data_IF_740309084690
#
_entry.id   IF_740309084690
#
_cell.length_a   1.000
_cell.length_b   1.000
_cell.length_c   1.000
_cell.angle_alpha   90.00
_cell.angle_beta   90.00
_cell.angle_gamma   90.00
#
_symmetry.space_group_name_H-M   'P 1'
#
loop_
_entity.id
_entity.type
_entity.pdbx_description
1 polymer ?
#
# COMPACT_ATOMS: atom_id res chain seq x y z
N UNK A 1 9.76 -12.05 -20.97
CA UNK A 1 10.27 -11.52 -19.97
C UNK A 1 10.58 -9.66 -20.13
N UNK A 2 9.49 -9.03 -19.55
CA UNK A 2 9.93 -7.81 -20.13
C UNK A 2 10.10 -7.49 -18.83
N UNK A 3 11.49 -6.65 -18.55
CA UNK A 3 12.02 -6.28 -16.95
C UNK A 3 11.03 -5.07 -17.07
N UNK A 4 11.13 -4.76 -15.51
CA UNK A 4 10.29 -3.19 -15.50
C UNK A 4 11.42 -2.14 -15.97
N UNK A 5 10.53 -0.99 -15.86
CA UNK A 5 10.69 -0.15 -16.92
C UNK A 5 11.53 0.62 -15.57
N UNK A 6 12.78 0.66 -15.41
CA UNK A 6 13.84 1.65 -14.76
C UNK A 6 12.95 2.77 -13.79
N UNK A 7 12.91 2.80 -12.42
CA UNK A 7 12.39 3.64 -12.04
C UNK A 7 13.11 4.97 -11.87
N UNK A 8 12.34 5.93 -12.32
CA UNK A 8 13.05 7.81 -12.97
C UNK A 8 12.91 8.34 -11.49
N UNK A 9 13.62 9.14 -10.88
CA UNK A 9 13.88 10.62 -10.60
C UNK A 9 13.45 11.77 -11.29
N UNK A 10 12.10 12.52 -11.03
CA UNK A 10 10.74 13.53 -11.39
C UNK A 10 11.15 14.75 -10.53
N UNK A 11 11.30 15.22 -11.22
CA UNK A 11 10.85 17.43 -10.42
C UNK A 11 9.42 17.61 -9.94
N UNK A 12 9.43 18.12 -8.85
CA UNK A 12 8.03 17.93 -8.67
C UNK A 12 7.17 19.50 -9.03
N UNK A 13 7.90 20.08 -10.35
CA UNK A 13 7.21 21.13 -10.97
C UNK A 13 6.64 20.95 -12.15
N UNK A 14 6.15 19.57 -12.21
CA UNK A 14 6.01 19.28 -13.93
C UNK A 14 4.33 18.50 -13.55
N UNK A 15 3.35 19.27 -14.38
CA UNK A 15 1.93 18.27 -14.34
C UNK A 15 2.13 16.99 -13.86
N UNK A 16 1.14 17.01 -12.55
CA UNK A 16 0.90 15.59 -11.62
C UNK A 16 0.07 14.80 -13.10
N UNK A 17 0.88 14.14 -13.44
CA UNK A 17 -0.10 12.90 -13.77
C UNK A 17 -0.70 12.11 -12.78
N UNK A 18 -2.25 12.05 -12.52
CA UNK A 18 -2.18 11.39 -10.97
C UNK A 18 -2.48 10.00 -12.12
N UNK A 19 -0.96 9.36 -11.57
CA UNK A 19 -1.21 7.83 -11.60
C UNK A 19 -1.00 7.19 -10.02
N UNK A 20 -1.40 7.07 -9.39
CA UNK A 20 -1.82 7.07 -8.17
C UNK A 20 -1.62 5.42 -8.10
N UNK A 21 -1.01 4.90 -8.83
CA UNK A 21 -0.93 3.03 -8.64
C UNK A 21 -1.99 2.15 -9.32
N UNK A 22 -2.99 2.63 -9.82
CA UNK A 22 -3.95 2.39 -10.28
C UNK A 22 -3.60 1.49 -11.87
N UNK A 23 -3.88 0.38 -11.94
CA UNK A 23 -3.17 -0.62 -13.12
C UNK A 23 -4.14 -0.49 -14.28
N UNK A 24 -3.63 0.23 -15.19
CA UNK A 24 -4.71 0.55 -16.36
C UNK A 24 -4.37 -0.47 -17.21
N UNK A 25 -5.38 -0.25 -18.17
CA UNK A 25 -5.45 -1.66 -18.88
C UNK A 25 -5.42 -1.32 -20.49
N UNK A 26 -4.39 -2.16 -21.22
CA UNK A 26 -3.28 -1.51 -22.39
C UNK A 26 -3.97 -2.41 -23.13
N UNK A 27 -3.93 -3.45 -23.59
CA UNK A 27 -4.43 -4.57 -23.94
C UNK A 27 -5.15 -5.48 -23.71
N UNK A 28 -6.34 -6.38 -23.98
CA UNK A 28 -7.45 -7.54 -23.94
C UNK A 28 -7.31 -8.61 -24.96
N UNK A 29 -6.41 -9.78 -24.84
CA UNK A 29 -6.51 -10.82 -25.82
C UNK A 29 -7.87 -11.33 -25.73
N UNK A 30 -8.22 -11.74 -27.32
CA UNK A 30 -9.75 -12.67 -27.63
C UNK A 30 -9.52 -13.85 -26.20
N UNK A 31 -10.78 -13.92 -25.54
CA UNK A 31 -11.05 -14.69 -24.38
C UNK A 31 -10.79 -16.50 -25.22
N UNK A 32 -10.01 -17.22 -24.71
CA UNK A 32 -9.99 -18.31 -25.11
C UNK A 32 -10.98 -19.55 -24.38
N UNK A 33 -11.57 -20.32 -24.76
CA UNK A 33 -12.26 -21.43 -24.28
C UNK A 33 -11.23 -22.54 -24.06
N UNK A 34 -11.16 -23.09 -22.84
CA UNK A 34 -10.04 -23.87 -22.54
C UNK A 34 -10.78 -25.12 -22.44
N UNK A 35 -11.58 -25.62 -21.57
CA UNK A 35 -12.52 -26.46 -21.69
C UNK A 35 -13.96 -26.52 -20.94
N UNK A 36 -14.87 -27.32 -21.17
CA UNK A 36 -16.17 -27.44 -20.91
C UNK A 36 -16.42 -28.09 -19.81
N UNK A 37 -17.38 -28.08 -19.23
CA UNK A 37 -17.08 -28.38 -17.89
C UNK A 37 -18.78 -27.93 -17.15
N UNK A 38 -18.96 -28.68 -15.64
CA UNK A 38 -20.54 -28.34 -15.46
C UNK A 38 -20.03 -27.84 -13.89
N UNK A 39 -20.34 -26.55 -13.23
CA UNK A 39 -19.96 -25.60 -11.76
C UNK A 39 -21.39 -25.45 -11.37
N UNK A 40 -21.81 -26.16 -10.32
CA UNK A 40 -22.78 -26.70 -9.04
C UNK A 40 -24.07 -26.73 -9.99
N UNK A 41 -23.89 -27.89 -10.96
CA UNK A 41 -24.98 -28.46 -11.82
C UNK A 41 -25.27 -27.73 -13.45
N UNK A 42 -24.75 -26.70 -13.47
CA UNK A 42 -24.58 -25.48 -14.80
C UNK A 42 -23.58 -25.97 -15.34
N UNK A 43 -24.06 -26.67 -17.19
CA UNK A 43 -23.16 -26.31 -17.99
C UNK A 43 -22.33 -25.51 -18.65
N UNK A 44 -21.17 -25.23 -18.94
CA UNK A 44 -20.35 -24.20 -19.46
C UNK A 44 -18.70 -24.79 -19.71
N UNK A 45 -18.87 -23.16 -19.92
CA UNK A 45 -16.78 -23.33 -20.23
C UNK A 45 -16.46 -22.39 -19.75
N UNK A 46 -15.15 -23.01 -19.07
CA UNK A 46 -14.12 -22.26 -18.45
C UNK A 46 -13.44 -21.57 -19.72
N UNK A 47 -13.48 -20.40 -19.33
CA UNK A 47 -12.86 -18.85 -20.21
C UNK A 47 -11.75 -18.70 -19.50
N UNK A 48 -10.47 -18.84 -20.17
CA UNK A 48 -9.13 -17.91 -19.97
C UNK A 48 -9.43 -16.72 -20.67
N UNK A 49 -9.23 -15.73 -19.64
CA UNK A 49 -8.95 -13.87 -20.23
C UNK A 49 -7.76 -13.34 -19.96
N UNK A 50 -6.96 -13.02 -20.59
CA UNK A 50 -5.35 -12.46 -20.60
C UNK A 50 -5.57 -10.88 -20.62
N UNK A 51 -4.91 -10.32 -19.58
CA UNK A 51 -5.30 -8.28 -19.95
C UNK A 51 -3.90 -8.33 -19.86
N UNK A 52 -3.08 -7.16 -20.47
CA UNK A 52 -1.74 -6.41 -20.07
C UNK A 52 -2.42 -4.95 -19.96
N UNK A 53 -1.44 -4.95 -18.74
CA UNK A 53 -2.00 -4.05 -17.40
C UNK A 53 -0.76 -2.85 -17.59
N UNK A 54 -0.41 -1.37 -17.79
CA UNK A 54 0.32 -0.75 -17.02
C UNK A 54 0.59 0.17 -15.84
N UNK A 55 0.74 0.02 -15.36
CA UNK A 55 0.95 0.58 -13.82
C UNK A 55 2.11 2.05 -13.55
N UNK A 56 1.92 2.96 -12.53
CA UNK A 56 3.15 3.96 -12.67
C UNK A 56 2.95 4.54 -11.58
N UNK A 57 3.74 4.35 -10.40
CA UNK A 57 3.52 5.81 -8.78
C UNK A 57 4.72 6.09 -8.78
N UNK A 58 3.91 7.61 -8.46
CA UNK A 58 4.89 8.56 -7.79
C UNK A 58 5.04 8.50 -6.30
N UNK A 59 6.33 8.93 -5.48
CA UNK A 59 6.57 8.54 -4.46
C UNK A 59 7.20 9.75 -3.77
N UNK A 60 6.28 10.61 -3.27
CA UNK A 60 6.96 11.77 -2.17
C UNK A 60 7.62 11.29 -1.06
N UNK A 61 6.90 10.41 -0.80
CA UNK A 61 7.94 9.59 0.80
C UNK A 61 8.12 8.35 0.25
N UNK A 62 9.47 7.93 0.57
CA UNK A 62 10.10 6.28 0.29
C UNK A 62 9.98 5.06 1.16
N UNK A 63 9.58 4.83 1.45
CA UNK A 63 8.80 3.28 2.44
C UNK A 63 10.98 2.82 2.49
N UNK A 64 11.06 2.52 3.76
CA UNK A 64 12.05 1.87 3.91
C UNK A 64 11.79 0.67 4.66
N UNK A 65 12.45 -0.97 3.87
CA UNK A 65 12.66 -2.15 4.39
C UNK A 65 13.69 -2.43 5.12
N UNK A 66 14.56 -2.03 4.67
CA UNK A 66 16.28 -1.88 6.11
C UNK A 66 16.05 -0.64 6.89
N UNK A 67 15.30 -0.86 8.07
CA UNK A 67 15.71 0.37 9.12
C UNK A 67 17.41 0.39 9.76
N UNK A 68 18.18 -0.61 9.16
CA UNK A 68 19.21 -0.74 9.74
C UNK A 68 20.25 0.55 8.71
N UNK A 69 19.44 0.60 7.68
CA UNK A 69 20.46 1.49 6.61
C UNK A 69 21.24 2.39 6.98
N UNK A 70 22.71 2.35 6.92
CA UNK A 70 23.94 3.36 7.49
C UNK A 70 23.51 5.13 6.65
N UNK A 71 22.40 4.88 5.33
CA UNK A 71 22.34 6.15 4.81
C UNK A 71 21.41 6.83 4.88
N UNK A 72 20.90 6.29 5.61
CA UNK A 72 19.45 6.79 6.31
C UNK A 72 19.88 7.46 7.26
N UNK A 73 20.07 9.17 7.38
CA UNK A 73 19.83 10.19 8.64
C UNK A 73 19.79 11.59 7.88
N UNK A 74 19.59 12.77 8.39
CA UNK A 74 18.95 13.64 7.58
C UNK A 74 20.25 14.62 6.97
N UNK A 75 20.00 15.28 5.74
CA UNK A 75 21.09 15.93 4.69
C UNK A 75 22.08 14.55 4.09
N UNK A 76 21.83 13.11 4.34
CA UNK A 76 22.47 12.40 3.77
C UNK A 76 22.46 12.63 2.36
N UNK A 77 23.53 12.86 1.25
CA UNK A 77 23.79 12.59 -0.17
C UNK A 77 23.68 12.03 -0.92
N UNK A 78 22.24 11.77 -1.73
CA UNK A 78 22.38 9.77 -2.56
C UNK A 78 22.60 10.39 -4.03
N UNK A 79 23.10 9.39 -4.91
CA UNK A 79 22.97 9.54 -6.35
C UNK A 79 21.66 8.83 -6.71
N UNK A 80 20.82 10.34 -6.78
CA UNK A 80 19.27 9.98 -7.16
C UNK A 80 18.87 9.06 -8.02
N UNK A 81 19.31 8.46 -9.04
CA UNK A 81 18.69 7.16 -9.54
C UNK A 81 18.99 6.20 -9.11
N UNK A 82 19.85 5.76 -8.17
CA UNK A 82 20.11 4.39 -7.31
C UNK A 82 19.17 4.34 -6.09
N UNK A 83 18.46 5.43 -6.06
CA UNK A 83 17.24 5.15 -4.61
C UNK A 83 15.99 4.22 -5.37
N UNK A 84 15.74 4.73 -6.66
CA UNK A 84 14.99 3.87 -7.75
C UNK A 84 15.13 2.56 -7.59
N UNK A 85 16.47 1.95 -7.58
CA UNK A 85 17.01 0.74 -8.02
C UNK A 85 17.28 0.45 -6.16
N UNK A 86 17.01 0.44 -5.15
CA UNK A 86 17.19 0.39 -3.45
C UNK A 86 18.04 0.26 -3.13
N UNK A 87 19.56 0.61 -3.99
CA UNK A 87 21.00 0.51 -3.65
C UNK A 87 21.44 1.65 -2.52
N UNK A 88 20.69 3.04 -3.06
CA UNK A 88 21.40 4.10 -2.09
C UNK A 88 22.47 4.46 -2.14
N UNK A 89 22.95 4.37 -3.05
CA UNK A 89 24.20 5.10 -2.79
C UNK A 89 24.90 6.14 -2.85
N UNK A 90 26.15 6.19 -1.74
CA UNK A 90 26.14 7.87 -0.71
C UNK A 90 27.20 8.22 -1.96
N UNK A 91 27.03 9.56 -2.19
CA UNK A 91 28.20 10.62 -3.02
C UNK A 91 28.99 10.96 -1.46
N UNK A 92 30.00 10.44 -1.66
CA UNK A 92 31.28 10.78 0.19
C UNK A 92 32.28 12.18 -0.72
N UNK A 93 32.27 12.29 -1.87
CA UNK A 93 33.42 13.59 -2.71
C UNK A 93 32.73 14.46 -2.24
N UNK A 94 32.28 14.85 -1.16
CA UNK A 94 31.84 16.20 -0.90
C UNK A 94 31.66 16.92 -0.14
N UNK A 95 31.11 18.39 0.43
CA UNK A 95 31.41 18.95 1.65
C UNK A 95 29.85 19.93 1.71
N UNK A 96 28.88 19.37 2.60
CA UNK A 96 27.89 19.52 3.35
C UNK A 96 27.76 21.63 3.60
N UNK A 97 27.58 22.47 3.69
CA UNK A 97 27.15 23.65 4.59
C UNK A 97 27.03 23.35 5.83
N UNK A 98 26.20 23.84 6.50
CA UNK A 98 25.50 24.14 7.98
C UNK A 98 23.92 23.29 7.56
N UNK A 99 24.04 22.11 8.25
CA UNK A 99 22.70 21.54 8.14
C UNK A 99 21.71 21.48 9.41
N UNK A 100 20.72 22.16 10.07
CA UNK A 100 19.73 22.46 10.56
C UNK A 100 18.96 21.27 10.36
N UNK A 101 18.41 20.88 11.14
CA UNK A 101 17.30 19.40 11.00
C UNK A 101 16.54 19.53 12.66
N UNK A 102 15.93 19.52 13.09
CA UNK A 102 14.65 19.59 13.94
C UNK A 102 13.78 18.05 14.09
N UNK A 103 13.32 18.06 15.31
CA UNK A 103 12.26 16.68 15.46
C UNK A 103 11.15 16.88 15.69
N UNK A 104 10.10 16.78 15.33
CA UNK A 104 8.88 17.26 15.71
C UNK A 104 8.14 17.36 17.13
N UNK A 105 8.93 16.61 17.68
CA UNK A 105 8.57 16.26 19.01
C UNK A 105 8.66 17.41 20.17
N UNK A 106 7.34 17.70 21.08
CA UNK A 106 7.92 18.47 22.27
C UNK A 106 8.33 18.05 23.36
N UNK A 107 9.66 18.88 24.04
CA UNK A 107 10.12 18.25 25.27
C UNK A 107 9.48 18.19 26.37
N UNK A 108 9.08 17.41 26.98
CA UNK A 108 8.28 17.19 28.80
C UNK A 108 8.42 18.74 29.67
N UNK A 109 9.97 19.00 29.81
CA UNK A 109 10.07 19.95 30.47
C UNK A 109 10.55 21.62 29.29
N UNK A 110 9.99 22.01 29.51
CA UNK A 110 9.97 23.45 28.12
C UNK A 110 11.03 24.00 28.44
N UNK A 111 12.39 24.00 28.84
CA UNK A 111 13.60 24.58 29.05
C UNK A 111 14.66 23.85 28.37
N UNK A 112 14.19 23.08 28.01
CA UNK A 112 14.77 21.77 26.82
C UNK A 112 14.15 21.87 25.78
N UNK A 113 13.48 23.32 25.36
CA UNK A 113 12.60 23.49 23.82
C UNK A 113 13.85 23.67 22.95
N UNK A 114 14.56 23.75 23.10
CA UNK A 114 15.72 25.10 22.25
C UNK A 114 16.87 23.39 22.13
N UNK A 115 16.92 22.36 22.75
CA UNK A 115 17.14 20.82 22.53
C UNK A 115 16.37 19.96 21.30
N UNK A 116 15.08 20.81 20.70
CA UNK A 116 14.63 19.88 19.46
C UNK A 116 15.05 20.41 18.23
N UNK A 117 15.96 20.99 17.58
CA UNK A 117 17.11 21.13 16.78
C UNK A 117 18.74 21.04 17.17
N UNK A 118 19.56 20.77 16.03
CA UNK A 118 20.83 21.02 15.71
C UNK A 118 21.24 20.94 15.13
N UNK A 119 21.99 22.09 14.22
CA UNK A 119 22.87 22.25 13.37
C UNK A 119 24.50 22.10 13.01
N UNK A 120 24.42 21.02 12.27
CA UNK A 120 26.20 20.02 11.97
C UNK A 120 26.45 21.08 10.44
N UNK A 121 27.43 21.37 10.95
CA UNK A 121 28.76 21.74 9.46
C UNK A 121 29.04 20.16 8.48
N UNK A 122 28.62 20.13 7.78
CA UNK A 122 29.36 19.12 6.97
C UNK A 122 28.92 17.59 7.52
N UNK A 123 27.79 17.88 7.73
CA UNK A 123 26.67 16.91 8.67
C UNK A 123 27.27 15.12 8.11
N UNK A 124 27.59 14.11 8.91
CA UNK A 124 27.76 12.63 8.86
C UNK A 124 26.93 11.77 10.00
N UNK A 125 26.73 10.91 9.59
CA UNK A 125 25.87 10.15 10.51
C UNK A 125 26.74 9.81 11.77
N UNK A 126 27.37 9.78 12.02
CA UNK A 126 28.29 9.73 13.42
C UNK A 126 27.42 10.90 13.98
N UNK A 127 27.59 11.98 13.73
CA UNK A 127 27.56 13.16 14.28
C UNK A 127 25.50 13.50 14.57
N UNK A 128 24.96 13.12 13.57
CA UNK A 128 23.58 12.80 14.10
C UNK A 128 23.23 11.50 15.29
N UNK A 129 23.91 10.67 14.91
CA UNK A 129 23.76 9.75 15.87
C UNK A 129 23.81 10.78 17.02
N UNK A 130 24.79 10.93 17.49
CA UNK A 130 25.05 12.21 18.95
C UNK A 130 23.86 12.98 19.08
N UNK A 131 23.24 13.44 18.37
CA UNK A 131 22.22 14.27 18.39
C UNK A 131 20.50 13.04 18.71
N UNK A 132 20.94 11.96 18.16
CA UNK A 132 19.52 11.32 18.59
C UNK A 132 19.63 10.38 19.57
N UNK A 133 21.20 10.07 20.12
CA UNK A 133 20.98 9.72 21.52
C UNK A 133 20.99 10.67 22.36
N UNK A 134 21.22 11.92 22.32
CA UNK A 134 20.79 13.35 23.46
C UNK A 134 19.13 12.97 23.17
N UNK A 135 18.41 12.80 22.50
CA UNK A 135 17.07 13.11 22.00
C UNK A 135 16.45 11.65 22.60
N UNK A 136 17.30 10.42 22.49
CA UNK A 136 16.54 9.45 23.23
C UNK A 136 16.78 9.00 24.97
N UNK A 137 17.21 10.30 25.30
CA UNK A 137 17.32 10.60 26.93
C UNK A 137 16.49 11.38 27.56
N UNK A 138 15.99 12.20 26.44
CA UNK A 138 14.98 13.38 26.70
C UNK A 138 13.30 12.74 27.03
N UNK A 139 12.75 13.35 28.38
CA UNK A 139 11.21 13.28 28.30
C UNK A 139 10.16 14.22 27.18
N UNK A 140 9.73 13.38 26.61
CA UNK A 140 9.17 14.04 25.36
C UNK A 140 7.18 13.84 25.64
N UNK A 141 7.04 14.93 25.20
CA UNK A 141 4.99 14.88 25.82
C UNK A 141 4.34 13.85 25.00
N UNK A 142 3.49 13.48 24.86
CA UNK A 142 3.25 12.80 24.27
C UNK A 142 2.21 13.46 22.92
N UNK A 143 2.47 12.52 22.36
CA UNK A 143 2.06 13.43 20.50
C UNK A 143 1.03 12.92 20.16
N UNK A 144 0.16 13.16 19.12
CA UNK A 144 -0.42 12.44 18.32
C UNK A 144 0.03 11.88 17.18
N UNK A 145 -0.20 10.36 17.07
CA UNK A 145 0.32 8.94 16.35
C UNK A 145 -0.59 8.82 15.02
N UNK A 146 -0.10 9.41 13.91
CA UNK A 146 -0.85 9.12 12.69
C UNK A 146 -0.87 8.03 11.93
N UNK A 147 -1.92 7.64 12.44
CA UNK A 147 -2.15 5.96 11.75
C UNK A 147 -3.14 6.14 9.82
N UNK A 148 -2.05 5.41 9.41
CA UNK A 148 -2.59 4.78 7.60
C UNK A 148 -2.84 3.82 7.71
N UNK A 149 -3.96 3.32 6.97
CA UNK A 149 -4.31 2.24 6.49
C UNK A 149 -4.56 1.68 4.96
N UNK A 150 -4.08 0.91 4.34
CA UNK A 150 -4.52 0.39 3.15
C UNK A 150 -4.62 -0.93 2.80
N UNK A 151 -6.19 -1.33 1.92
CA UNK A 151 -5.69 -2.71 1.50
C UNK A 151 -5.85 -2.90 0.17
N UNK A 152 -5.13 -3.26 -0.32
CA UNK A 152 -5.04 -4.02 -1.65
C UNK A 152 -5.02 -5.24 -2.31
N UNK A 153 -6.08 -5.69 -3.77
CA UNK A 153 -5.54 -6.20 -4.15
C UNK A 153 -4.27 -6.20 -5.14
N UNK A 154 -3.25 -7.44 -5.20
CA UNK A 154 -2.17 -7.10 -5.88
C UNK A 154 -2.30 -8.49 -6.74
N UNK A 155 -1.74 -8.51 -8.25
CA UNK A 155 -2.25 -9.14 -9.43
C UNK A 155 -1.04 -10.29 -9.92
N UNK A 156 0.17 -9.25 -9.70
CA UNK A 156 1.33 -9.69 -9.71
C UNK A 156 2.89 -8.83 -9.02
N UNK A 157 4.16 -10.03 -9.10
CA UNK A 157 5.21 -9.40 -8.57
C UNK A 157 5.46 -7.84 -8.93
N UNK A 158 5.35 -7.85 -9.87
CA UNK A 158 5.45 -6.32 -10.87
C UNK A 158 4.39 -4.96 -9.83
N UNK A 159 3.35 -6.01 -10.11
CA UNK A 159 2.40 -4.64 -9.60
C UNK A 159 2.78 -3.98 -8.19
N UNK A 160 3.06 -5.85 -7.15
CA UNK A 160 3.63 -5.00 -5.76
C UNK A 160 5.30 -4.59 -5.52
N UNK A 161 5.90 -4.53 -6.31
CA UNK A 161 7.19 -3.37 -6.33
C UNK A 161 6.62 -2.27 -7.20
N UNK A 162 5.65 -2.02 -7.95
CA UNK A 162 5.61 -0.57 -7.97
C UNK A 162 5.01 0.16 -7.28
N UNK A 163 3.72 -0.52 -6.50
CA UNK A 163 2.91 -0.05 -5.41
C UNK A 163 3.79 0.31 -4.08
N UNK A 164 5.29 -0.48 -3.81
CA UNK A 164 5.41 -0.41 -2.41
C UNK A 164 7.07 0.52 -2.77
N UNK A 165 7.35 0.34 -3.91
CA UNK A 165 8.67 1.37 -4.73
C UNK A 165 9.56 0.39 -4.57
N UNK A 166 10.63 0.38 -5.41
CA UNK A 166 11.68 -0.60 -5.74
C UNK A 166 12.32 -1.43 -4.97
N UNK A 167 12.61 -0.91 -3.55
CA UNK A 167 12.90 -1.47 -2.52
C UNK A 167 13.10 -2.80 -2.23
N UNK A 168 11.52 -3.69 -2.56
CA UNK A 168 11.28 -4.79 -2.59
C UNK A 168 11.88 -5.79 -3.66
N UNK A 169 12.52 -4.99 -4.54
CA UNK A 169 13.05 -6.29 -5.54
C UNK A 169 14.33 -5.97 -5.83
N UNK A 170 15.25 -5.48 -4.91
CA UNK A 170 16.77 -5.18 -5.26
C UNK A 170 16.94 -6.51 -4.16
N UNK A 171 17.28 -7.93 -4.58
CA UNK A 171 18.04 -8.50 -3.23
C UNK A 171 19.41 -7.77 -2.98
N UNK A 172 18.69 -7.29 -1.68
CA UNK A 172 19.54 -6.68 -0.82
C UNK A 172 20.55 -7.90 -0.35
N UNK A 173 21.54 -7.42 -0.44
CA UNK A 173 22.37 -8.99 0.05
C UNK A 173 22.67 -9.61 1.24
N UNK A 174 21.36 -8.68 1.86
CA UNK A 174 20.90 -9.44 3.78
C UNK A 174 19.47 -8.56 4.40
N UNK A 175 18.93 -8.80 2.97
CA UNK A 175 17.38 -8.99 3.53
C UNK A 175 16.42 -8.02 2.75
N UNK A 176 16.04 -8.73 1.82
CA UNK A 176 14.39 -8.54 1.14
C UNK A 176 13.42 -9.06 1.71
N UNK A 177 12.71 -7.93 2.07
CA UNK A 177 11.86 -8.11 2.73
C UNK A 177 10.52 -9.34 1.97
N UNK A 178 10.49 -10.27 2.30
CA UNK A 178 9.98 -11.60 2.09
C UNK A 178 8.37 -11.50 2.22
N UNK A 179 7.49 -11.12 1.46
CA UNK A 179 6.10 -10.76 1.81
C UNK A 179 5.35 -11.85 1.79
N UNK A 180 5.69 -12.69 1.25
CA UNK A 180 5.07 -14.31 1.41
C UNK A 180 4.15 -14.83 0.22
N UNK A 181 4.12 -13.62 -0.87
CA UNK A 181 3.21 -14.15 -1.68
C UNK A 181 3.85 -14.90 -2.67
N UNK A 182 2.94 -15.79 -3.69
CA UNK A 182 3.05 -16.57 -4.49
C UNK A 182 2.72 -16.52 -5.42
N UNK A 183 2.62 -15.71 -6.67
CA UNK A 183 1.92 -15.34 -7.35
C UNK A 183 1.42 -16.51 -8.31
N UNK A 184 1.98 -17.88 -8.48
CA UNK A 184 2.04 -19.06 -9.10
C UNK A 184 0.88 -19.71 -8.87
N UNK A 185 0.27 -19.49 -7.58
CA UNK A 185 -1.05 -20.08 -7.05
C UNK A 185 -2.03 -19.26 -7.38
N UNK A 186 -3.02 -19.72 -7.85
CA UNK A 186 -4.65 -19.59 -8.47
C UNK A 186 -5.55 -18.96 -6.41
N UNK A 187 -4.69 -18.03 -6.16
CA UNK A 187 -5.63 -17.16 -5.19
C UNK A 187 -5.67 -16.11 -5.46
N UNK A 188 -6.51 -15.24 -4.64
CA UNK A 188 -6.02 -13.76 -4.27
C UNK A 188 -5.37 -13.34 -3.72
N UNK A 189 -4.48 -12.16 -3.88
CA UNK A 189 -3.36 -11.76 -3.04
C UNK A 189 -3.91 -10.74 -2.93
N UNK A 190 -4.04 -10.53 -1.46
CA UNK A 190 -4.21 -8.80 -0.68
C UNK A 190 -3.16 -8.31 0.20
N UNK A 191 -2.37 -6.93 0.19
CA UNK A 191 -1.49 -6.20 0.41
C UNK A 191 -2.61 -5.70 1.79
N UNK A 192 -2.76 -6.09 2.93
CA UNK A 192 -3.49 -4.86 3.99
C UNK A 192 -1.94 -4.05 4.93
N UNK A 193 -1.82 -2.40 4.70
CA UNK A 193 -0.57 -2.14 4.97
C UNK A 193 -1.32 -1.49 6.20
N UNK A 194 -0.56 -1.40 7.46
CA UNK A 194 -0.71 -0.27 8.96
C UNK A 194 0.37 0.33 9.06
N UNK A 195 0.61 1.98 8.95
CA UNK A 195 1.89 2.30 9.13
C UNK A 195 1.56 3.57 10.11
N UNK A 196 2.24 3.29 11.52
CA UNK A 196 1.95 4.46 12.52
C UNK A 196 3.33 5.32 12.26
N UNK A 197 3.22 6.88 12.26
CA UNK A 197 4.24 7.45 12.43
C UNK A 197 3.78 8.28 13.74
N UNK A 198 5.02 8.53 14.47
CA UNK A 198 5.10 9.01 15.90
C UNK A 198 5.80 9.86 15.49
N UNK A 199 6.67 10.48 15.04
CA UNK A 199 7.41 11.82 14.88
C UNK A 199 8.08 11.78 13.34
N UNK A 200 8.77 13.23 13.34
CA UNK A 200 9.36 13.39 11.72
C UNK A 200 10.78 14.34 12.56
N UNK A 201 12.21 13.82 11.66
CA UNK A 201 12.65 14.36 11.74
C UNK A 201 13.29 15.22 10.49
N UNK A 202 13.11 16.42 10.42
CA UNK A 202 13.61 17.17 9.02
C UNK A 202 14.51 18.37 9.10
N UNK A 203 14.99 18.23 8.04
CA UNK A 203 16.15 19.51 7.65
C UNK A 203 15.41 20.95 7.04
N UNK A 204 16.32 22.04 7.93
CA UNK A 204 15.94 23.32 6.92
C UNK A 204 16.35 22.98 5.80
N UNK A 205 14.99 24.23 5.15
CA UNK A 205 16.35 24.65 3.65
C UNK A 205 17.16 25.12 3.73
N UNK A 206 18.03 25.22 2.54
CA UNK A 206 19.69 25.12 3.27
C UNK A 206 19.60 27.05 2.98
N UNK A 207 20.55 27.81 3.77
CA UNK A 207 20.43 29.46 3.56
C UNK A 207 20.77 29.69 1.95
N UNK A 208 21.31 28.87 1.17
CA UNK A 208 21.76 29.39 -0.15
C UNK A 208 21.29 28.46 -0.98
N UNK A 209 20.13 28.02 -1.08
CA UNK A 209 19.41 27.13 -1.85
C UNK A 209 19.98 26.01 -2.53
N UNK A 210 21.05 25.90 -1.93
CA UNK A 210 21.49 24.81 -2.09
C UNK A 210 22.70 23.72 -0.58
N UNK A 211 22.32 22.47 -0.59
CA UNK A 211 23.00 21.99 0.48
C UNK A 211 24.40 21.85 0.45
N UNK A 212 25.18 22.04 -0.39
CA UNK A 212 26.47 21.83 -1.17
C UNK A 212 27.15 23.10 -0.45
N UNK A 213 28.51 23.11 -0.21
CA UNK A 213 29.53 24.14 0.43
C UNK A 213 30.39 23.40 -0.98
N UNK A 214 30.98 22.15 -0.92
CA UNK A 214 31.66 21.77 -2.57
C UNK A 214 31.26 20.44 -2.94
N UNK A 215 31.27 19.83 -4.08
CA UNK A 215 31.11 19.04 -4.53
C UNK A 215 31.64 18.77 -5.48
N UNK A 216 32.62 17.51 -5.92
CA UNK A 216 33.45 16.77 -6.94
C UNK A 216 32.42 16.38 -8.03
N UNK A 217 32.57 17.01 -9.38
CA UNK A 217 31.45 16.79 -10.16
C UNK A 217 31.34 15.91 -10.78
N UNK A 218 32.75 15.14 -10.75
CA UNK A 218 33.23 13.65 -11.48
C UNK A 218 32.39 12.49 -10.30
N UNK A 219 32.37 12.70 -9.13
CA UNK A 219 32.12 11.57 -8.19
C UNK A 219 30.38 11.52 -8.35
N UNK A 220 29.55 12.12 -9.46
CA UNK A 220 28.19 12.33 -9.11
C UNK A 220 27.96 11.15 -10.54
N UNK A 221 29.04 10.18 -10.95
CA UNK A 221 28.45 9.77 -12.68
C UNK A 221 27.45 9.81 -13.00
N UNK A 222 27.31 11.00 -13.69
CA UNK A 222 26.20 11.25 -14.39
C UNK A 222 24.30 11.85 -13.14
N UNK A 223 24.44 11.03 -12.35
CA UNK A 223 23.55 10.92 -11.02
C UNK A 223 23.32 12.36 -11.08
N UNK A 224 22.21 12.59 -10.87
CA UNK A 224 21.47 14.31 -9.96
C UNK A 224 21.16 13.76 -8.84
N UNK A 225 22.32 14.84 -7.48
CA UNK A 225 22.69 14.50 -6.23
C UNK A 225 21.20 14.86 -5.99
N UNK A 226 20.59 13.81 -4.67
CA UNK A 226 19.75 14.62 -3.96
C UNK A 226 20.12 14.17 -2.26
N UNK A 227 19.48 15.38 -1.36
CA UNK A 227 19.49 14.56 0.04
C UNK A 227 18.14 14.25 0.85
N UNK A 228 18.35 13.36 1.94
CA UNK A 228 16.92 12.88 2.67
C UNK A 228 16.81 14.66 3.52
N UNK A 229 15.40 15.14 3.22
CA UNK A 229 15.03 16.38 3.60
C UNK A 229 14.64 15.55 5.16
N UNK A 230 13.53 14.92 4.80
CA UNK A 230 13.17 14.66 6.51
C UNK A 230 13.01 12.69 6.30
N UNK A 231 13.05 12.29 7.90
CA UNK A 231 13.20 10.98 8.10
C UNK A 231 11.69 10.71 9.19
N UNK A 232 10.52 9.96 8.88
CA UNK A 232 9.67 9.05 9.98
C UNK A 232 9.88 8.59 10.50
N UNK A 233 9.90 8.42 11.79
CA UNK A 233 9.75 6.81 12.37
C UNK A 233 8.89 6.60 13.08
N UNK A 234 8.85 5.84 13.05
CA UNK A 234 7.47 4.48 13.90
C UNK A 234 7.73 3.15 13.80
N UNK A 235 6.41 2.70 13.10
CA UNK A 235 6.28 1.49 12.43
C UNK A 235 5.47 1.03 11.83
N UNK A 236 5.76 -0.23 10.97
CA UNK A 236 5.01 -0.54 10.01
C UNK A 236 4.31 -1.89 9.85
N UNK A 237 3.10 -2.08 9.50
CA UNK A 237 3.11 -3.78 9.43
C UNK A 237 2.28 -4.15 7.88
N UNK A 238 2.84 -4.95 7.61
CA UNK A 238 2.61 -5.65 6.68
C UNK A 238 1.62 -6.92 6.72
N UNK A 239 0.65 -6.77 6.22
CA UNK A 239 -0.23 -7.98 6.15
C UNK A 239 -0.80 -8.83 4.64
N UNK A 240 -0.01 -9.81 4.22
CA UNK A 240 0.03 -10.26 2.86
C UNK A 240 -1.08 -11.67 2.97
N UNK A 241 -2.12 -11.56 2.16
CA UNK A 241 -2.81 -12.58 2.91
C UNK A 241 -2.88 -13.33 1.08
N UNK A 242 -3.15 -14.82 1.19
CA UNK A 242 -3.83 -15.60 -0.25
C UNK A 242 -4.54 -16.35 0.42
N UNK A 243 -5.64 -16.22 -0.58
CA UNK A 243 -7.04 -16.94 -0.26
C UNK A 243 -7.71 -17.05 -1.38
N UNK A 244 -9.01 -17.94 -1.05
CA UNK A 244 -9.56 -18.58 -2.27
C UNK A 244 -11.01 -17.90 -2.25
N UNK A 245 -10.90 -16.95 -0.66
CA UNK A 245 -12.08 -16.43 -0.65
C UNK A 245 -12.21 -15.34 -2.15
N UNK A 246 -13.67 -14.76 -2.39
CA UNK A 246 -13.90 -13.74 -2.62
C UNK A 246 -13.49 -12.42 -2.44
N UNK A 247 -13.05 -11.01 -3.36
CA UNK A 247 -12.33 -10.49 -2.73
C UNK A 247 -13.19 -9.60 -2.13
N UNK A 248 -14.15 -9.08 -2.74
CA UNK A 248 -14.92 -8.32 -1.50
C UNK A 248 -15.11 -8.88 -0.03
N UNK A 249 -15.53 -9.94 0.13
CA UNK A 249 -15.72 -10.47 1.43
C UNK A 249 -14.56 -10.72 2.34
N UNK A 250 -13.30 -11.03 1.49
CA UNK A 250 -11.94 -11.22 2.20
C UNK A 250 -11.73 -9.61 2.79
N UNK A 251 -11.84 -8.70 2.11
CA UNK A 251 -11.97 -7.08 1.96
C UNK A 251 -12.44 -6.46 3.65
N UNK A 252 -13.97 -7.14 3.83
CA UNK A 252 -14.52 -6.75 4.14
C UNK A 252 -14.03 -7.09 5.76
N UNK A 253 -13.49 -8.17 5.79
CA UNK A 253 -13.19 -9.05 6.84
C UNK A 253 -11.92 -8.49 7.02
N UNK A 254 -11.28 -8.42 6.85
CA UNK A 254 -9.64 -7.48 6.61
C UNK A 254 -9.65 -5.77 7.23
N UNK A 255 -10.77 -5.19 6.98
CA UNK A 255 -11.20 -3.76 7.41
C UNK A 255 -11.63 -4.22 8.25
N UNK A 256 -12.69 -5.16 9.10
CA UNK A 256 -13.18 -5.59 10.32
C UNK A 256 -11.94 -5.59 11.14
N UNK A 257 -11.26 -6.37 10.76
CA UNK A 257 -10.01 -6.45 11.53
C UNK A 257 -9.04 -5.33 11.89
N UNK A 258 -8.54 -4.92 10.74
CA UNK A 258 -8.13 -3.44 10.90
C UNK A 258 -8.91 -2.68 12.11
N UNK A 259 -9.75 -2.63 11.92
CA UNK A 259 -11.03 -1.21 12.58
C UNK A 259 -10.89 -1.50 14.28
N UNK A 260 -10.99 -3.12 14.08
CA UNK A 260 -10.89 -3.84 15.79
C UNK A 260 -9.88 -3.48 16.20
N UNK A 261 -8.44 -3.81 15.35
CA UNK A 261 -7.05 -3.32 15.99
C UNK A 261 -6.98 -2.14 16.65
N UNK A 262 -7.72 -1.02 15.47
CA UNK A 262 -7.78 0.31 16.18
C UNK A 262 -8.14 1.17 17.00
N UNK A 263 -9.16 -0.05 18.02
CA UNK A 263 -10.05 0.15 19.05
C UNK A 263 -11.42 1.28 18.52
N UNK A 264 -11.43 0.75 16.99
CA UNK A 264 -12.89 1.41 16.84
C UNK A 264 -13.78 0.73 16.64
N UNK A 265 -14.77 0.68 17.30
CA UNK A 265 -16.31 0.02 16.71
C UNK A 265 -16.45 -0.01 15.65
N UNK A 266 -17.19 -1.19 15.22
CA UNK A 266 -17.61 -1.51 14.20
C UNK A 266 -18.72 -2.23 14.32
N UNK A 267 -19.98 -1.30 13.60
CA UNK A 267 -21.21 -2.18 14.19
C UNK A 267 -21.40 -3.21 12.93
N UNK A 268 -20.97 -4.30 13.55
CA UNK A 268 -21.26 -5.63 12.56
C UNK A 268 -22.15 -6.51 13.43
N UNK A 269 -22.85 -7.26 12.71
CA UNK A 269 -23.90 -8.31 13.82
C UNK A 269 -22.30 -9.98 14.09
N UNK A 270 -22.72 -10.28 15.10
CA UNK A 270 -22.13 -11.56 15.80
C UNK A 270 -21.62 -12.42 14.86
N UNK A 271 -22.68 -13.02 14.26
CA UNK A 271 -22.46 -13.92 13.42
C UNK A 271 -21.35 -13.28 12.25
N UNK A 272 -22.17 -12.24 11.56
CA UNK A 272 -20.87 -11.28 10.67
C UNK A 272 -19.26 -11.54 11.20
N UNK A 273 -19.23 -11.32 12.84
CA UNK A 273 -17.72 -11.37 13.03
C UNK A 273 -17.18 -12.28 13.12
N UNK A 274 -17.73 -13.25 13.38
CA UNK A 274 -17.58 -14.85 13.67
C UNK A 274 -17.17 -15.33 12.20
N UNK A 275 -17.58 -15.07 11.13
CA UNK A 275 -17.51 -15.40 9.47
C UNK A 275 -16.51 -14.60 9.33
N UNK A 276 -15.85 -13.09 9.31
CA UNK A 276 -15.01 -13.06 9.10
C UNK A 276 -14.04 -13.10 9.79
N UNK A 277 -13.58 -13.92 11.22
CA UNK A 277 -12.63 -14.67 11.61
C UNK A 277 -12.59 -15.75 11.17
N UNK A 278 -13.84 -17.00 10.57
CA UNK A 278 -13.35 -17.64 10.18
C UNK A 278 -12.79 -17.80 8.61
N UNK A 279 -12.98 -16.80 8.08
CA UNK A 279 -12.41 -16.56 6.89
C UNK A 279 -10.68 -15.91 6.92
N UNK A 280 -10.66 -14.87 7.56
CA UNK A 280 -9.21 -14.73 7.64
C UNK A 280 -7.87 -16.25 8.37
N UNK A 281 -9.34 -17.20 9.31
CA UNK A 281 -8.52 -18.22 9.69
C UNK A 281 -8.29 -19.26 8.72
N UNK A 282 -8.86 -19.23 7.55
CA UNK A 282 -8.87 -20.38 6.62
C UNK A 282 -8.06 -19.64 5.08
N UNK A 283 -7.10 -18.21 5.46
CA UNK A 283 -6.17 -17.64 4.84
C UNK A 283 -5.11 -18.13 4.78
N UNK A 284 -4.44 -17.94 4.03
CA UNK A 284 -2.55 -17.82 4.10
C UNK A 284 -1.96 -16.69 4.47
N UNK A 285 -1.89 -16.46 5.62
CA UNK A 285 -1.90 -15.09 6.23
C UNK A 285 0.03 -15.08 6.63
N UNK A 286 0.83 -13.95 6.03
CA UNK A 286 2.20 -13.71 6.37
C UNK A 286 1.78 -12.37 6.78
N UNK A 287 2.92 -11.84 8.26
CA UNK A 287 2.85 -10.91 8.75
C UNK A 287 4.35 -10.86 8.40
N UNK A 288 4.70 -9.12 8.20
CA UNK A 288 6.13 -8.29 8.17
C UNK A 288 5.76 -7.11 8.93
N UNK A 289 6.68 -7.52 10.12
CA UNK A 289 6.60 -5.91 10.95
C UNK A 289 7.59 -5.42 10.95
N UNK A 290 7.90 -3.99 10.84
CA UNK A 290 9.42 -3.27 10.59
C UNK A 290 9.33 -2.14 11.83
N UNK A 291 10.46 -1.80 12.54
CA UNK A 291 9.73 -1.04 13.97
C UNK A 291 9.26 -1.78 14.97
N UNK A 292 9.79 -1.20 16.23
CA UNK A 292 8.47 -1.70 17.29
C UNK A 292 10.14 -2.54 18.57
N UNK A 293 9.71 -2.77 19.77
CA UNK A 293 10.45 -3.38 20.55
C UNK A 293 10.66 -4.86 20.08
N UNK A 294 11.81 -6.15 20.40
CA UNK A 294 11.68 -7.04 19.94
C UNK A 294 10.88 -7.93 20.53
N UNK A 295 9.91 -8.17 21.86
CA UNK A 295 9.36 -8.35 22.50
C UNK A 295 7.84 -8.10 21.81
N UNK A 296 7.67 -7.02 21.83
CA UNK A 296 6.11 -6.97 20.77
C UNK A 296 6.07 -6.92 19.59
N UNK A 297 7.24 -7.40 19.19
CA UNK A 297 7.10 -8.36 17.22
C UNK A 297 6.76 -9.34 17.39
N UNK A 298 7.26 -10.28 18.47
CA UNK A 298 7.24 -11.66 18.85
C UNK A 298 5.99 -11.45 18.96
N UNK A 299 5.23 -11.07 20.04
CA UNK A 299 3.53 -11.06 19.89
C UNK A 299 2.57 -11.10 18.67
N UNK A 300 2.59 -9.88 17.62
CA UNK A 300 2.15 -9.83 17.30
C UNK A 300 2.49 -11.31 15.47
N UNK A 301 3.55 -11.58 15.85
CA UNK A 301 3.58 -13.03 14.81
C UNK A 301 2.58 -14.32 15.63
N UNK A 302 2.13 -13.64 16.21
CA UNK A 302 1.37 -14.72 17.09
C UNK A 302 -0.31 -14.84 16.52
N UNK A 303 -0.45 -13.55 15.33
CA UNK A 303 -1.73 -12.98 14.56
C UNK A 303 -3.11 -13.19 14.97
N UNK A 304 -3.08 -13.14 15.97
CA UNK A 304 -4.70 -13.04 16.81
C UNK A 304 -4.68 -11.03 16.99
N UNK A 305 -5.52 -11.10 16.59
CA UNK A 305 -6.31 -9.37 16.76
C UNK A 305 -5.95 -8.33 18.46
N UNK A 306 -6.03 -9.70 19.29
CA UNK A 306 -5.65 -8.71 20.67
C UNK A 306 -3.93 -8.65 20.77
N UNK A 307 -3.13 -9.31 19.88
CA UNK A 307 -1.57 -8.99 19.87
C UNK A 307 -1.55 -7.72 19.22
N UNK A 308 -2.46 -8.10 17.67
CA UNK A 308 -2.55 -6.40 17.24
C UNK A 308 -3.07 -5.42 18.10
N UNK A 309 -3.81 -5.36 18.54
CA UNK A 309 -4.00 -4.39 19.36
C UNK A 309 -3.34 -3.58 20.63
N UNK A 310 -2.79 -4.96 20.83
CA UNK A 310 -1.27 -4.08 22.31
C UNK A 310 0.03 -3.65 21.48
N UNK A 311 0.25 -3.92 20.43
CA UNK A 311 0.97 -3.47 19.43
C UNK A 311 1.44 -2.42 19.11
N UNK A 312 -0.57 -2.03 18.80
CA UNK A 312 -0.31 -0.44 18.57
C UNK A 312 -0.97 0.47 19.75
N UNK A 313 -1.46 0.12 20.48
CA UNK A 313 -1.36 0.57 21.66
C UNK A 313 0.07 0.73 22.67
N UNK A 314 0.88 -0.08 22.23
CA UNK A 314 2.15 0.14 23.25
C UNK A 314 2.65 1.13 22.65
N UNK A 315 3.51 2.19 24.37
CA UNK A 315 4.30 2.85 23.74
C UNK A 315 5.87 2.56 23.85
N UNK A 316 6.02 3.07 22.35
CA UNK A 316 7.60 2.60 22.41
C UNK A 316 8.88 3.66 22.34
N UNK A 317 9.62 3.17 23.19
CA UNK A 317 10.82 3.78 23.47
C UNK A 317 11.46 4.60 23.02
N UNK A 318 12.01 5.64 22.38
CA UNK A 318 12.46 6.56 21.09
C UNK A 318 13.91 5.90 20.72
N UNK A 319 14.27 5.13 21.28
CA UNK A 319 15.79 4.43 21.26
C UNK A 319 15.14 3.11 20.57
N UNK A 320 14.17 2.95 20.17
CA UNK A 320 13.28 1.62 19.93
C UNK A 320 12.30 2.10 18.97
N UNK A 321 12.41 3.21 18.47
CA UNK A 321 11.78 3.37 16.86
C UNK A 321 12.57 3.82 15.68
N UNK A 322 12.28 3.18 14.77
CA UNK A 322 13.33 2.95 13.55
C UNK A 322 12.48 4.04 12.79
N UNK A 323 13.82 4.40 11.54
CA UNK A 323 12.92 5.23 10.48
C UNK A 323 12.21 4.21 9.66
N UNK A 324 10.71 4.81 9.08
CA UNK A 324 10.20 3.92 7.95
C UNK A 324 9.75 4.56 6.80
N UNK A 325 10.36 5.88 6.54
CA UNK A 325 10.36 6.29 5.36
C UNK A 325 11.33 7.90 5.49
N UNK A 326 11.60 8.39 4.13
CA UNK A 326 12.15 9.17 4.05
C UNK A 326 11.94 10.18 2.59
N UNK A 327 12.09 11.66 2.95
CA UNK A 327 11.74 12.43 1.54
C UNK A 327 12.31 12.87 1.44
N UNK A 328 12.65 13.56 0.02
CA UNK A 328 13.91 13.50 -0.80
C UNK A 328 13.74 14.95 -1.32
N UNK A 329 14.99 15.78 -1.44
CA UNK A 329 14.84 17.18 -1.88
C UNK A 329 16.44 16.48 -3.28
N UNK A 330 15.94 17.51 -3.75
CA UNK A 330 17.84 17.91 -4.60
C UNK A 330 18.54 18.94 -4.13
N UNK A 331 19.79 18.24 -4.27
CA UNK A 331 20.67 18.95 -3.42
C UNK A 331 21.61 20.27 -3.84
N UNK A 332 20.90 20.38 -5.08
CA UNK A 332 21.36 21.33 -5.79
C UNK A 332 20.58 22.89 -5.53
N UNK A 333 19.23 22.64 -5.68
CA UNK A 333 18.41 23.85 -6.03
C UNK A 333 17.35 23.81 -4.62
N UNK A 334 17.32 22.97 -3.67
CA UNK A 334 16.20 22.08 -2.38
C UNK A 334 14.61 22.27 -2.80
N UNK A 335 14.52 21.53 -4.55
CA UNK A 335 13.07 21.53 -5.08
C UNK A 335 13.11 19.90 -4.64
N UNK A 336 11.94 19.72 -4.61
CA UNK A 336 11.31 18.69 -3.79
C UNK A 336 11.68 17.62 -5.49
N UNK A 337 12.68 16.18 -4.56
CA UNK A 337 13.00 15.00 -5.37
C UNK A 337 11.94 13.53 -5.44
N UNK A 338 11.35 13.37 -6.29
CA UNK A 338 10.25 12.13 -6.21
C UNK A 338 10.59 10.89 -7.31
N UNK A 339 10.22 9.59 -6.51
CA UNK A 339 11.16 8.70 -6.91
C UNK A 339 9.28 8.17 -8.05
N UNK A 340 9.41 7.80 -9.05
CA UNK A 340 8.65 7.09 -10.08
C UNK A 340 8.54 5.50 -9.95
N UNK A 341 8.08 4.78 -10.27
CA UNK A 341 8.11 3.40 -10.42
C UNK A 341 6.98 3.06 -11.49
N UNK A 342 7.21 2.54 -11.92
CA UNK A 342 6.82 1.84 -13.21
C UNK A 342 7.20 0.67 -14.24
N UNK A 343 5.75 -0.46 -13.95
CA UNK A 343 5.92 -1.43 -14.79
C UNK A 343 4.52 -2.22 -15.40
N UNK A 344 4.78 -3.01 -15.89
CA UNK A 344 3.67 -3.69 -17.23
C UNK A 344 3.86 -5.23 -16.91
N UNK A 345 2.42 -5.30 -16.63
CA UNK A 345 2.22 -7.11 -16.10
C UNK A 345 1.19 -7.31 -16.60
N UNK A 346 0.90 -8.60 -16.88
CA UNK A 346 -0.21 -9.35 -17.43
C UNK A 346 -0.82 -10.35 -16.00
N UNK A 347 -2.31 -10.40 -16.22
CA UNK A 347 -3.01 -11.12 -15.45
C UNK A 347 -4.32 -11.72 -16.12
N UNK A 348 -3.82 -13.18 -16.07
CA UNK A 348 -4.62 -14.29 -16.79
C UNK A 348 -5.74 -14.38 -15.98
N UNK A 349 -6.95 -14.36 -16.02
CA UNK A 349 -8.06 -14.80 -15.27
C UNK A 349 -8.74 -15.95 -16.18
N UNK A 350 -9.47 -17.14 -15.29
CA UNK A 350 -10.25 -18.17 -15.24
C UNK A 350 -11.47 -18.16 -15.08
N UNK A 351 -12.76 -17.38 -15.90
CA UNK A 351 -13.75 -17.61 -15.48
C UNK A 351 -14.77 -18.90 -15.92
N UNK A 352 -15.84 -19.41 -15.06
CA UNK A 352 -17.24 -20.46 -15.94
C UNK A 352 -17.88 -19.44 -16.41
N UNK A 353 -18.29 -19.50 -17.70
CA UNK A 353 -19.47 -18.92 -18.53
C UNK A 353 -20.34 -20.14 -18.55
N UNK A 354 -21.60 -19.80 -18.30
CA UNK A 354 -22.73 -20.60 -17.91
C UNK A 354 -23.31 -20.51 -19.71
N UNK A 355 -23.30 -21.91 -20.30
CA UNK A 355 -23.87 -22.25 -21.37
C UNK A 355 -25.41 -22.28 -21.03
N UNK A 356 -26.23 -21.75 -21.28
CA UNK A 356 -28.19 -21.60 -21.41
C UNK A 356 -28.44 -21.73 -22.58
N UNK A 357 -29.34 -23.43 -22.41
CA UNK A 357 -29.99 -23.42 -23.59
C UNK A 357 -31.20 -22.46 -23.78
N UNK A 358 -30.99 -21.67 -24.52
CA UNK A 358 -32.38 -20.74 -25.29
C UNK A 358 -33.72 -21.47 -24.97
N UNK A 359 -34.52 -21.68 -23.97
CA UNK A 359 -35.62 -21.84 -23.68
C UNK A 359 -36.60 -21.01 -24.56
N UNK A 360 -37.39 -20.98 -25.62
CA UNK A 360 -38.58 -20.56 -26.34
C UNK A 360 -39.73 -20.59 -25.58
N UNK A 361 -40.26 -19.83 -24.55
CA UNK A 361 -41.73 -19.99 -24.19
C UNK A 361 -42.86 -19.26 -24.61
N UNK A 362 -43.80 -20.13 -25.01
CA UNK A 362 -44.63 -19.32 -26.02
C UNK A 362 -45.73 -18.94 -24.54
N UNK A 363 -46.74 -18.38 -24.22
CA UNK A 363 -47.03 -18.03 -23.61
C UNK A 363 -48.30 -17.98 -24.23
N UNK A 364 -49.68 -18.73 -23.83
CA UNK A 364 -50.87 -18.60 -24.44
C UNK A 364 -51.83 -18.63 -23.15
N UNK A 365 -52.19 -16.99 -23.49
CA UNK A 365 -53.54 -16.60 -22.54
C UNK A 365 -54.97 -17.95 -22.68
N UNK A 366 -55.40 -18.36 -21.96
CA UNK A 366 -56.09 -18.90 -22.41
C UNK A 366 -57.60 -18.57 -22.27
N UNK A 367 -57.84 -17.59 -21.20
CA UNK A 367 -59.33 -16.79 -20.64
C UNK A 367 -59.27 -15.92 -19.76
N UNK A 368 -59.62 -15.15 -19.17
CA UNK A 368 -60.21 -14.38 -18.22
C UNK A 368 -60.97 -14.34 -17.52
N UNK A 369 -60.92 -15.10 -16.47
CA UNK A 369 -62.28 -15.23 -15.20
C UNK A 369 -62.24 -14.11 -14.64
N UNK A 370 -62.85 -13.24 -14.50
CA UNK A 370 -63.12 -11.52 -13.17
C UNK A 370 -64.53 -11.71 -12.89
N UNK A 371 -64.95 -12.23 -11.44
CA UNK A 371 -65.96 -11.16 -10.82
C UNK A 371 -66.06 -9.80 -11.04
N UNK A 372 -67.07 -9.37 -11.85
CA UNK A 372 -67.58 -7.46 -11.73
C UNK A 372 -68.64 -7.25 -11.00
N UNK A 373 -68.52 -6.90 -9.82
CA UNK A 373 -69.59 -6.26 -9.13
C UNK A 373 -69.68 -4.69 -9.28
N UNK A 374 -70.18 -4.35 -10.56
CA UNK A 374 -70.86 -3.52 -10.76
C UNK A 374 -71.56 -3.20 -12.36
N UNK A 375 -72.11 -1.78 -13.02
CA UNK A 375 -72.68 -2.06 -13.89
C UNK A 375 -71.26 -1.69 -14.91
N UNK A 376 -71.22 -2.54 -16.11
CA UNK A 376 -70.12 -2.30 -17.10
C UNK A 376 -70.06 -0.91 -17.37
N UNK A 377 -68.94 -0.23 -17.41
CA UNK A 377 -68.65 0.70 -18.53
C UNK A 377 -68.24 0.05 -19.73
N UNK A 378 -68.55 1.58 -21.15
CA UNK A 378 -68.64 1.14 -22.12
C UNK A 378 -67.26 0.80 -22.28
N UNK A 379 -66.63 -0.76 -22.92
CA UNK A 379 -65.60 -1.18 -22.55
C UNK A 379 -65.29 -0.52 -24.48
N UNK A 380 -64.09 0.72 -24.32
CA UNK A 380 -63.52 1.28 -25.46
C UNK A 380 -62.27 0.07 -25.55
N UNK A 381 -62.15 0.22 -26.94
CA UNK A 381 -61.48 -0.92 -27.55
C UNK A 381 -59.65 -1.21 -27.12
N UNK A 382 -59.70 -0.58 -26.42
CA UNK A 382 -58.19 -0.60 -25.78
C UNK A 382 -58.29 -0.60 -24.67
N UNK A 383 -58.92 -2.17 -24.08
CA UNK A 383 -58.46 -2.56 -22.47
C UNK A 383 -56.76 -2.82 -22.66
N UNK A 384 -56.41 -1.82 -21.58
CA UNK A 384 -54.98 -2.30 -21.45
C UNK A 384 -55.16 -3.31 -20.32
N UNK A 385 -54.69 -4.24 -20.01
CA UNK A 385 -54.77 -5.49 -19.21
C UNK A 385 -53.16 -5.48 -18.84
N UNK A 386 -52.65 -5.37 -17.18
CA UNK A 386 -51.39 -5.16 -16.22
C UNK A 386 -51.49 -6.45 -15.80
N UNK A 387 -50.17 -6.98 -15.70
CA UNK A 387 -50.33 -8.35 -15.23
C UNK A 387 -48.40 -8.77 -15.11
N UNK A 388 -48.48 -9.10 -13.69
CA UNK A 388 -46.90 -9.55 -13.76
C UNK A 388 -46.66 -11.38 -13.72
N UNK A 389 -46.08 -11.94 -14.82
CA UNK A 389 -45.71 -13.11 -14.66
C UNK A 389 -44.37 -13.33 -14.12
N UNK A 390 -44.16 -13.93 -13.29
CA UNK A 390 -42.92 -14.89 -12.48
C UNK A 390 -42.84 -16.28 -13.45
N UNK A 391 -41.89 -16.23 -13.80
CA UNK A 391 -41.22 -17.63 -13.85
C UNK A 391 -40.31 -18.27 -12.97
N UNK A 392 -40.58 -19.26 -12.11
CA UNK A 392 -39.85 -19.67 -11.14
C UNK A 392 -39.11 -20.98 -12.76
N UNK A 393 -37.76 -21.21 -12.06
CA UNK A 393 -37.18 -22.19 -13.19
C UNK A 393 -36.77 -23.06 -11.60
N UNK A 394 -37.66 -24.46 -11.62
CA UNK A 394 -37.03 -25.83 -10.45
C UNK A 394 -36.08 -26.29 -11.71
N UNK A 395 -34.82 -26.36 -10.61
CA UNK A 395 -33.70 -26.82 -11.45
C UNK A 395 -33.58 -28.29 -10.49
#
# INVERSE_FOLDING_TARGET
KTLPLAPMMTRANGPITPNDGTPLPVEEEDPVVETQGVLDGIPGNWVKTTRHYKIKQTFDENFLFDPTSDVVYPGCVLKGGTIANGTYAMITSHKTGDVTFSISLSPANPREAHETSATIPNIRKSEYQEVWNKWATMDWKESPVTTIQSVEKINSQEELVTKLGVAVTAPVANGSINLGFNFNKKKNHILARLIQKHFTVSTDAPKKGTIFESIDKDALDGYQPVYISSINYGRIIYLSIETDEKERNINEAIEFALNKIKGVDVNVSADQAVNYRKMLAKSDVHITVLGGGKTIQQEILKGDIDSFQRFLAADIPMEQMYPISFSLRYAVDNSQARVVSSSEFTVTQRDFVPVFKKVRMQLQVLGFSGQHSGPLPNLDKDANIWGKVMVGVNG
#
